data_IF_993305937489
#
_entry.id   IF_993305937489
#
_cell.length_a   1.000
_cell.length_b   1.000
_cell.length_c   1.000
_cell.angle_alpha   90.00
_cell.angle_beta   90.00
_cell.angle_gamma   90.00
#
_symmetry.space_group_name_H-M   'P 1'
#
loop_
_entity.id
_entity.type
_entity.pdbx_description
1 polymer ?
#
# COMPACT_ATOMS: atom_id res chain seq x y z
N UNK A 1 -20.97 0.36 7.30
CA UNK A 1 -20.68 -1.02 6.31
C UNK A 1 -19.91 -0.98 4.95
N UNK A 2 -19.14 -1.65 5.21
CA UNK A 2 -17.96 -2.39 3.92
C UNK A 2 -18.66 -3.01 2.79
N UNK A 3 -18.75 -3.02 1.91
CA UNK A 3 -19.59 -3.59 0.65
C UNK A 3 -18.02 -4.18 0.20
N UNK A 4 -18.31 -5.71 -0.05
CA UNK A 4 -16.97 -5.93 -0.64
C UNK A 4 -17.51 -7.17 -2.05
N UNK A 5 -17.07 -7.08 -2.73
CA UNK A 5 -17.44 -7.89 -4.33
C UNK A 5 -16.51 -8.43 -4.41
N UNK A 6 -17.06 -10.42 -4.59
CA UNK A 6 -16.33 -11.05 -4.98
C UNK A 6 -16.81 -11.85 -6.78
N UNK A 7 -15.86 -12.30 -7.50
CA UNK A 7 -15.80 -13.02 -8.62
C UNK A 7 -16.08 -14.23 -8.31
N UNK A 8 -16.51 -15.15 -8.96
CA UNK A 8 -16.02 -16.83 -8.33
C UNK A 8 -16.83 -17.34 -9.99
N UNK A 9 -15.23 -17.84 -11.08
CA UNK A 9 -16.23 -18.14 -11.91
C UNK A 9 -16.28 -20.29 -11.97
N UNK A 10 -17.24 -20.14 -12.06
CA UNK A 10 -17.78 -22.06 -12.36
C UNK A 10 -18.53 -22.15 -13.59
N UNK A 11 -17.43 -21.65 -14.69
CA UNK A 11 -17.49 -21.96 -16.01
C UNK A 11 -17.55 -23.90 -16.19
N UNK A 12 -18.63 -24.33 -16.17
CA UNK A 12 -18.51 -25.95 -16.74
C UNK A 12 -17.58 -26.61 -17.70
N UNK A 13 -15.88 -26.66 -17.60
CA UNK A 13 -15.15 -27.24 -18.45
C UNK A 13 -15.04 -28.52 -19.36
N UNK A 14 -16.69 -29.09 -19.24
CA UNK A 14 -16.46 -30.64 -19.90
C UNK A 14 -17.49 -30.13 -21.25
N UNK A 15 -17.13 -31.25 -22.21
CA UNK A 15 -17.53 -30.96 -23.63
C UNK A 15 -19.20 -30.60 -23.90
N UNK A 16 -19.81 -31.29 -23.12
CA UNK A 16 -20.89 -31.05 -22.65
C UNK A 16 -21.38 -29.71 -22.28
N UNK A 17 -20.76 -29.71 -20.89
CA UNK A 17 -20.68 -28.02 -20.14
C UNK A 17 -20.65 -26.67 -20.78
N UNK A 18 -19.57 -26.55 -21.70
CA UNK A 18 -19.92 -25.75 -23.01
C UNK A 18 -20.97 -25.51 -23.66
N UNK A 19 -21.67 -26.57 -24.27
CA UNK A 19 -23.10 -26.55 -25.20
C UNK A 19 -23.86 -25.79 -23.99
N UNK A 20 -24.18 -26.52 -22.57
CA UNK A 20 -25.24 -25.97 -22.09
C UNK A 20 -24.74 -24.46 -21.14
N UNK A 21 -23.74 -24.31 -21.27
CA UNK A 21 -23.24 -22.62 -20.49
C UNK A 21 -24.23 -22.05 -21.24
N UNK A 22 -25.18 -21.81 -21.98
CA UNK A 22 -26.01 -21.03 -22.65
C UNK A 22 -27.52 -20.76 -21.77
N UNK A 23 -27.41 -22.02 -20.97
CA UNK A 23 -28.86 -22.28 -20.20
C UNK A 23 -28.09 -22.30 -18.71
N UNK A 24 -27.10 -21.94 -18.71
CA UNK A 24 -26.11 -21.40 -16.92
C UNK A 24 -27.05 -20.40 -16.93
N UNK A 25 -27.52 -19.49 -15.97
CA UNK A 25 -27.83 -18.53 -15.36
C UNK A 25 -26.91 -17.70 -14.44
N UNK A 26 -26.26 -16.54 -14.70
CA UNK A 26 -24.90 -15.83 -13.68
C UNK A 26 -26.13 -15.71 -12.74
N UNK A 27 -25.40 -16.00 -11.10
CA UNK A 27 -26.31 -15.44 -9.94
C UNK A 27 -25.92 -14.81 -8.74
N UNK A 28 -26.27 -13.72 -8.34
CA UNK A 28 -25.96 -12.86 -7.14
C UNK A 28 -26.26 -13.64 -6.18
N UNK A 29 -25.32 -14.07 -5.24
CA UNK A 29 -25.79 -14.21 -3.58
C UNK A 29 -25.16 -13.27 -2.58
N UNK A 30 -25.91 -12.74 -2.08
CA UNK A 30 -25.31 -11.47 -1.32
C UNK A 30 -25.26 -12.03 0.15
N UNK A 31 -24.48 -11.83 1.65
CA UNK A 31 -24.65 -11.89 2.71
C UNK A 31 -23.79 -10.92 3.52
N UNK A 32 -25.22 -10.70 4.75
CA UNK A 32 -24.42 -9.59 5.70
C UNK A 32 -24.11 -10.73 6.94
N UNK A 33 -22.39 -9.73 7.05
CA UNK A 33 -21.96 -10.35 8.70
C UNK A 33 -21.73 -9.15 9.33
N UNK A 34 -22.35 -9.33 10.89
CA UNK A 34 -22.02 -8.35 11.90
C UNK A 34 -21.14 -9.12 12.80
N UNK A 35 -20.04 -7.96 13.29
CA UNK A 35 -18.74 -8.21 14.43
C UNK A 35 -18.44 -6.97 14.53
N UNK A 36 -17.32 -6.64 14.76
CA UNK A 36 -16.96 -5.32 15.05
C UNK A 36 -16.76 -4.38 13.64
N UNK A 37 -17.50 -4.82 12.55
CA UNK A 37 -17.85 -4.20 11.15
C UNK A 37 -18.81 -5.23 10.78
N UNK A 38 -19.96 -3.87 10.08
CA UNK A 38 -21.02 -4.66 9.03
C UNK A 38 -20.47 -4.83 7.91
N UNK A 39 -20.19 -6.24 7.33
CA UNK A 39 -19.42 -6.36 5.80
C UNK A 39 -20.93 -7.19 5.07
N UNK A 40 -20.91 -6.06 4.47
CA UNK A 40 -22.07 -6.98 3.18
C UNK A 40 -21.21 -7.21 1.90
N UNK A 41 -20.96 -8.79 1.61
CA UNK A 41 -20.42 -9.57 0.72
C UNK A 41 -21.70 -9.39 -0.25
N UNK A 42 -20.98 -9.40 -1.64
CA UNK A 42 -21.85 -9.39 -2.91
C UNK A 42 -20.44 -10.58 -3.45
N UNK A 43 -20.95 -12.07 -3.20
CA UNK A 43 -20.72 -12.92 -4.49
C UNK A 43 -21.56 -13.04 -5.76
N UNK A 44 -20.32 -12.46 -7.29
CA UNK A 44 -21.45 -13.09 -8.12
C UNK A 44 -20.71 -14.52 -8.72
N UNK A 45 -21.32 -15.30 -8.80
CA UNK A 45 -21.40 -16.52 -9.67
C UNK A 45 -21.08 -16.46 -11.41
N UNK A 46 -20.15 -16.69 -12.06
CA UNK A 46 -19.87 -16.35 -13.38
C UNK A 46 -19.77 -17.53 -13.62
N UNK A 47 -21.01 -18.11 -14.96
CA UNK A 47 -21.23 -19.55 -15.18
C UNK A 47 -21.32 -19.37 -17.01
N UNK A 48 -21.45 -18.33 -17.56
CA UNK A 48 -21.82 -18.05 -18.69
C UNK A 48 -20.14 -17.82 -19.35
N UNK A 49 -19.21 -17.41 -18.28
CA UNK A 49 -17.70 -17.35 -18.93
C UNK A 49 -17.60 -15.79 -19.31
N UNK A 50 -18.53 -14.79 -19.47
CA UNK A 50 -18.91 -13.51 -19.00
C UNK A 50 -19.21 -12.87 -17.94
N UNK A 51 -18.60 -11.87 -17.15
CA UNK A 51 -19.22 -11.55 -16.40
C UNK A 51 -20.15 -10.14 -16.98
N UNK A 52 -21.43 -10.66 -16.21
CA UNK A 52 -22.84 -9.61 -16.49
C UNK A 52 -22.54 -8.11 -16.00
N UNK A 53 -21.47 -7.32 -15.76
CA UNK A 53 -21.48 -5.81 -15.21
C UNK A 53 -22.54 -5.13 -14.78
N UNK A 54 -23.61 -5.15 -15.96
CA UNK A 54 -25.01 -4.03 -15.15
C UNK A 54 -25.77 -4.96 -14.30
N UNK A 55 -25.54 -6.65 -14.18
CA UNK A 55 -26.37 -6.97 -13.13
C UNK A 55 -25.34 -6.52 -11.51
N UNK A 56 -24.29 -7.03 -11.37
CA UNK A 56 -23.13 -6.49 -10.54
C UNK A 56 -23.65 -4.90 -10.05
N UNK A 57 -24.04 -3.88 -11.03
CA UNK A 57 -23.69 -2.29 -11.07
C UNK A 57 -25.74 -2.27 -10.23
N UNK A 58 -26.81 -2.91 -10.21
CA UNK A 58 -27.89 -2.80 -9.81
C UNK A 58 -27.31 -3.44 -8.59
N UNK A 59 -26.51 -4.10 -8.41
CA UNK A 59 -27.30 -4.44 -6.55
C UNK A 59 -25.66 -3.53 -5.74
N UNK A 60 -24.78 -3.47 -6.16
CA UNK A 60 -23.59 -2.64 -5.59
C UNK A 60 -23.90 -1.43 -5.32
N UNK A 61 -24.66 -0.67 -6.46
CA UNK A 61 -25.03 0.67 -6.82
C UNK A 61 -23.94 1.47 -7.45
N UNK A 62 -23.63 2.81 -7.28
CA UNK A 62 -23.16 3.37 -7.80
C UNK A 62 -22.26 4.75 -6.86
N UNK A 63 -23.11 4.80 -5.58
CA UNK A 63 -22.94 6.07 -4.18
C UNK A 63 -21.95 5.39 -3.45
N UNK A 64 -21.61 3.97 -3.22
CA UNK A 64 -21.08 3.66 -1.88
C UNK A 64 -19.79 2.93 -2.57
N UNK A 65 -18.52 3.08 -1.72
CA UNK A 65 -17.21 2.36 -2.47
C UNK A 65 -17.67 0.70 -2.16
N UNK A 66 -16.92 -0.25 -2.58
CA UNK A 66 -17.46 -1.49 -3.26
C UNK A 66 -15.30 -1.77 -3.38
N UNK A 67 -15.11 -2.77 -2.36
CA UNK A 67 -13.83 -3.87 -2.48
C UNK A 67 -14.01 -4.72 -3.33
N UNK A 68 -13.18 -5.01 -4.30
CA UNK A 68 -12.83 -5.73 -5.19
C UNK A 68 -11.18 -6.25 -5.53
N UNK A 69 -10.87 -6.99 -5.81
CA UNK A 69 -9.63 -7.52 -5.71
C UNK A 69 -9.47 -8.64 -7.13
N UNK A 70 -10.41 -8.58 -8.05
CA UNK A 70 -10.41 -9.92 -9.14
C UNK A 70 -9.42 -9.05 -9.97
N UNK A 71 -9.21 -9.97 -11.03
CA UNK A 71 -8.47 -9.83 -13.00
C UNK A 71 -9.23 -8.97 -13.44
N UNK A 72 -10.76 -8.65 -13.25
CA UNK A 72 -11.45 -8.59 -14.21
C UNK A 72 -11.42 -6.61 -14.14
N UNK A 73 -11.25 -6.22 -15.14
CA UNK A 73 -12.13 -4.88 -14.96
C UNK A 73 -13.38 -4.61 -15.53
N UNK A 74 -14.09 -3.94 -14.71
CA UNK A 74 -15.33 -3.22 -15.55
C UNK A 74 -14.89 -2.79 -16.76
N UNK A 75 -15.72 -2.90 -17.44
CA UNK A 75 -15.99 -2.24 -19.38
C UNK A 75 -16.19 -0.25 -18.69
N UNK A 76 -16.03 0.70 -19.29
CA UNK A 76 -16.25 1.66 -18.70
C UNK A 76 -17.60 2.69 -19.03
N UNK A 77 -18.37 2.14 -19.36
CA UNK A 77 -19.76 1.85 -19.19
C UNK A 77 -20.08 1.82 -17.53
N UNK A 78 -19.75 1.26 -16.87
CA UNK A 78 -20.15 0.85 -15.61
C UNK A 78 -19.47 1.60 -14.61
N UNK A 79 -20.57 2.25 -13.90
CA UNK A 79 -20.22 3.50 -13.16
C UNK A 79 -19.92 2.58 -11.11
N UNK A 80 -19.73 1.65 -11.16
CA UNK A 80 -19.37 1.13 -9.85
C UNK A 80 -18.35 1.28 -9.13
N UNK A 81 -18.42 2.88 -7.96
CA UNK A 81 -17.66 3.07 -7.70
C UNK A 81 -16.51 1.93 -6.62
N UNK A 82 -15.16 1.88 -7.43
CA UNK A 82 -14.70 0.63 -6.35
C UNK A 82 -13.20 1.82 -6.05
N UNK A 83 -13.24 0.81 -4.98
CA UNK A 83 -12.63 1.62 -3.59
C UNK A 83 -10.84 0.83 -3.69
N UNK A 84 -10.15 2.26 -3.75
CA UNK A 84 -8.89 2.09 -3.98
C UNK A 84 -8.18 2.67 -2.62
N UNK A 85 -7.33 1.71 -1.63
CA UNK A 85 -6.09 2.40 -0.29
C UNK A 85 -5.48 3.40 -1.30
N UNK A 86 -6.03 4.51 -0.55
CA UNK A 86 -4.89 5.89 -0.42
C UNK A 86 -4.06 6.01 0.86
N UNK A 87 -4.46 5.24 2.00
CA UNK A 87 -4.18 6.15 2.92
C UNK A 87 -3.62 4.89 4.18
N UNK A 88 -3.65 3.83 4.10
CA UNK A 88 -3.10 2.77 4.62
C UNK A 88 -1.80 2.56 4.19
N UNK A 89 -1.74 1.89 3.17
CA UNK A 89 -0.64 1.83 2.20
C UNK A 89 0.83 2.75 2.49
N UNK A 90 0.38 3.97 2.62
CA UNK A 90 1.23 5.03 2.98
C UNK A 90 2.17 4.89 4.48
N UNK A 91 0.85 4.51 5.53
CA UNK A 91 1.55 4.69 6.69
C UNK A 91 2.52 3.11 6.60
N UNK A 92 2.07 2.13 6.28
CA UNK A 92 2.81 0.40 6.10
C UNK A 92 3.78 0.57 5.22
N UNK A 93 4.18 1.87 4.64
CA UNK A 93 5.10 2.06 4.06
C UNK A 93 6.32 2.90 4.96
N UNK A 94 5.92 3.61 5.72
CA UNK A 94 6.51 3.95 6.71
C UNK A 94 7.15 3.34 8.00
N UNK A 95 6.12 2.45 9.00
CA UNK A 95 6.06 1.20 8.97
C UNK A 95 7.29 0.32 9.18
N UNK A 96 7.25 -0.14 7.61
CA UNK A 96 8.42 -0.85 7.22
C UNK A 96 9.72 0.12 7.13
N UNK A 97 9.79 0.93 6.64
CA UNK A 97 11.15 1.37 7.24
C UNK A 97 11.21 1.60 8.29
N UNK A 98 10.54 1.90 9.37
CA UNK A 98 10.95 2.24 10.61
C UNK A 98 11.07 1.08 11.54
N UNK A 99 10.61 -0.07 10.88
CA UNK A 99 11.01 -1.10 11.48
C UNK A 99 12.17 -2.15 10.98
N UNK A 100 12.57 -1.72 9.17
CA UNK A 100 13.79 -2.20 8.74
C UNK A 100 14.92 -1.68 9.81
N UNK A 101 15.15 -0.13 9.97
CA UNK A 101 15.86 1.19 10.92
C UNK A 101 15.87 0.49 12.35
N UNK A 102 14.83 0.48 12.87
CA UNK A 102 14.85 -0.42 14.52
C UNK A 102 15.63 -1.78 14.83
N UNK A 103 15.49 -2.53 13.37
CA UNK A 103 16.25 -3.67 13.73
C UNK A 103 17.59 -3.31 13.43
N UNK A 104 18.76 -2.39 13.10
CA UNK A 104 19.69 -2.51 12.88
C UNK A 104 20.45 -2.02 14.26
N UNK A 105 21.14 -3.07 14.92
CA UNK A 105 22.31 -2.45 15.63
C UNK A 105 22.77 -1.25 15.63
N UNK A 106 23.57 -1.07 14.44
CA UNK A 106 24.06 0.54 14.03
C UNK A 106 23.53 0.53 12.84
N UNK A 107 22.72 1.69 12.54
CA UNK A 107 22.26 1.99 11.58
C UNK A 107 24.01 2.36 10.20
N UNK A 108 24.63 1.74 9.47
CA UNK A 108 25.67 2.40 8.48
C UNK A 108 25.81 3.82 8.31
N UNK A 109 26.86 4.54 9.01
CA UNK A 109 26.77 6.07 8.80
C UNK A 109 26.80 6.86 7.66
N UNK A 110 26.81 5.89 6.75
CA UNK A 110 26.76 5.94 5.01
C UNK A 110 25.45 6.00 4.39
N UNK A 111 24.69 5.53 5.06
CA UNK A 111 23.17 5.11 5.07
C UNK A 111 22.51 6.78 4.76
N UNK A 112 22.31 7.15 3.53
CA UNK A 112 21.82 8.24 3.52
C UNK A 112 20.35 7.82 2.98
N UNK A 113 19.54 8.33 3.90
CA UNK A 113 18.03 8.15 3.76
C UNK A 113 17.21 9.42 2.96
N UNK A 114 16.79 9.19 2.19
CA UNK A 114 15.69 10.25 1.43
C UNK A 114 14.32 10.42 1.58
N UNK A 115 13.30 10.94 2.08
CA UNK A 115 11.81 11.36 2.24
C UNK A 115 10.97 11.86 1.34
N UNK A 116 10.81 11.28 0.35
CA UNK A 116 9.95 11.87 -0.64
C UNK A 116 8.68 12.68 0.42
N UNK A 117 8.59 13.61 0.51
CA UNK A 117 6.98 14.51 1.14
C UNK A 117 6.65 15.68 0.58
N UNK A 118 6.09 15.60 -0.87
CA UNK A 118 5.80 16.53 -1.61
C UNK A 118 5.47 17.56 -1.14
N UNK A 119 4.00 17.50 0.23
CA UNK A 119 3.31 18.36 0.63
C UNK A 119 3.18 18.63 2.61
N UNK A 120 4.38 18.19 2.39
CA UNK A 120 4.72 17.98 3.70
C UNK A 120 3.71 17.52 4.95
N UNK A 121 2.58 16.42 4.43
CA UNK A 121 1.67 15.35 5.19
C UNK A 121 2.93 14.38 6.06
N UNK A 122 4.05 14.34 5.91
CA UNK A 122 5.18 13.20 6.65
C UNK A 122 6.26 13.55 7.17
N UNK A 123 5.73 14.97 8.06
CA UNK A 123 7.13 15.52 9.04
C UNK A 123 6.79 14.42 10.48
N UNK A 124 6.00 13.66 10.85
CA UNK A 124 6.02 13.04 11.90
C UNK A 124 6.95 11.68 11.31
N UNK A 125 6.94 11.07 10.53
CA UNK A 125 7.91 10.08 10.14
C UNK A 125 9.14 10.43 9.79
N UNK A 126 9.18 11.84 9.41
CA UNK A 126 10.74 12.48 9.15
C UNK A 126 11.33 12.43 10.52
N UNK A 127 10.41 12.80 11.47
CA UNK A 127 10.94 12.88 13.35
C UNK A 127 11.61 11.47 13.44
N UNK A 128 10.72 10.81 13.66
CA UNK A 128 11.02 9.13 13.85
C UNK A 128 12.12 8.16 12.61
N UNK A 129 12.60 8.73 11.53
CA UNK A 129 13.48 8.31 11.08
C UNK A 129 14.87 8.85 11.96
N UNK A 130 14.94 10.36 12.24
CA UNK A 130 16.15 11.05 12.75
C UNK A 130 16.69 10.03 13.91
N UNK A 131 15.60 9.19 14.33
CA UNK A 131 15.93 8.59 15.81
C UNK A 131 17.19 7.51 15.54
N UNK A 132 17.21 7.10 14.04
CA UNK A 132 18.12 6.47 13.56
C UNK A 132 19.53 6.58 12.76
N UNK A 133 19.33 8.04 12.39
CA UNK A 133 20.33 8.49 11.79
C UNK A 133 20.48 9.91 11.39
N UNK A 134 21.65 10.80 11.44
CA UNK A 134 22.00 11.62 11.37
C UNK A 134 21.78 12.30 9.50
N UNK A 135 21.69 11.42 8.46
CA UNK A 135 21.70 11.34 7.11
C UNK A 135 20.17 11.54 6.86
N UNK A 136 19.38 12.09 7.02
CA UNK A 136 18.08 12.47 6.35
C UNK A 136 18.18 13.66 5.34
N UNK A 137 17.73 13.69 4.20
CA UNK A 137 16.72 14.36 3.37
C UNK A 137 15.59 14.14 3.17
N UNK A 138 14.96 15.34 3.49
CA UNK A 138 13.84 15.27 3.40
C UNK A 138 13.20 16.48 1.73
N UNK A 139 12.61 15.83 0.77
CA UNK A 139 11.87 16.69 -0.28
C UNK A 139 10.91 16.85 -0.25
N UNK A 140 10.39 18.19 -0.59
CA UNK A 140 9.00 18.87 0.35
C UNK A 140 9.21 20.37 -0.71
N UNK A 141 7.85 20.86 -1.59
CA UNK A 141 7.55 21.69 -1.74
C UNK A 141 6.88 22.77 -0.52
N UNK A 142 6.63 22.47 0.53
CA UNK A 142 6.17 23.09 1.49
C UNK A 142 7.38 23.09 2.90
N UNK A 143 8.07 24.12 2.40
CA UNK A 143 8.94 24.64 3.36
C UNK A 143 8.56 25.06 4.58
N UNK A 144 7.20 26.24 4.54
CA UNK A 144 6.79 26.71 5.31
C UNK A 144 6.93 25.64 6.95
N UNK A 145 5.90 24.53 6.57
CA UNK A 145 5.63 23.68 7.52
C UNK A 145 7.15 22.74 7.89
N UNK A 146 8.08 22.61 7.00
CA UNK A 146 8.70 22.01 7.39
C UNK A 146 10.20 22.77 8.69
N UNK A 147 9.77 24.16 7.82
CA UNK A 147 11.17 25.08 8.94
C UNK A 147 10.78 24.57 10.35
N UNK A 148 9.09 24.99 10.70
CA UNK A 148 8.70 24.58 12.17
C UNK A 148 9.13 23.37 12.79
N UNK A 149 9.38 22.10 11.99
CA UNK A 149 9.49 21.17 12.45
C UNK A 149 10.88 21.09 12.58
N UNK A 150 11.57 21.39 11.92
CA UNK A 150 13.42 21.35 11.77
C UNK A 150 13.92 22.22 12.86
N UNK A 151 13.23 23.66 13.15
CA UNK A 151 13.36 24.43 14.54
C UNK A 151 13.14 23.49 15.54
N UNK A 152 11.96 22.94 15.74
CA UNK A 152 11.63 21.77 17.23
C UNK A 152 13.04 20.72 17.00
N UNK A 153 12.80 20.37 15.93
CA UNK A 153 13.94 18.77 16.05
C UNK A 153 15.24 19.40 16.43
N UNK A 154 15.75 20.48 16.02
CA UNK A 154 17.02 21.05 16.31
C UNK A 154 16.98 21.39 17.95
N UNK A 155 16.15 22.14 18.62
CA UNK A 155 16.32 22.52 20.17
C UNK A 155 15.82 21.02 21.02
N UNK A 156 15.16 20.16 20.40
CA UNK A 156 14.97 18.71 20.84
C UNK A 156 15.69 18.02 21.10
N UNK A 157 16.80 17.95 20.03
CA UNK A 157 17.84 16.81 20.03
C UNK A 157 19.02 17.37 19.79
N UNK A 158 19.49 18.60 19.05
CA UNK A 158 20.22 18.93 18.54
C UNK A 158 20.66 18.05 16.81
N UNK A 159 19.85 17.89 16.44
CA UNK A 159 19.49 17.32 15.07
C UNK A 159 19.23 17.97 14.21
N UNK A 160 19.84 18.15 12.57
CA UNK A 160 19.82 19.32 11.67
C UNK A 160 18.58 18.65 10.34
N UNK A 161 18.03 18.90 10.48
CA UNK A 161 16.59 18.22 9.20
C UNK A 161 17.02 18.84 7.64
N UNK A 162 17.60 18.33 7.00
CA UNK A 162 17.78 18.51 5.73
C UNK A 162 16.56 18.77 4.94
N UNK A 163 16.23 19.99 4.56
CA UNK A 163 14.36 20.04 3.50
C UNK A 163 15.35 20.61 2.21
N UNK A 164 14.91 19.91 0.91
CA UNK A 164 15.25 20.54 -0.05
C UNK A 164 14.14 20.12 -1.66
N UNK A 165 14.18 21.58 -2.68
CA UNK A 165 12.71 21.12 -3.52
C UNK A 165 13.53 20.82 -4.40
N UNK A 166 14.26 19.88 -4.68
CA UNK A 166 14.80 19.24 -5.68
C UNK A 166 14.96 17.51 -5.78
N UNK A 167 13.78 17.11 -6.31
CA UNK A 167 14.08 15.67 -6.16
C UNK A 167 15.25 15.11 -6.86
N UNK A 168 15.94 15.93 -7.38
CA UNK A 168 17.33 15.29 -7.65
C UNK A 168 18.08 14.96 -6.66
N UNK A 169 18.29 15.68 -5.32
CA UNK A 169 18.77 15.21 -3.85
C UNK A 169 18.62 13.55 -3.72
N UNK A 170 17.96 12.99 -3.92
CA UNK A 170 17.47 11.80 -3.64
C UNK A 170 18.43 10.95 -4.65
N UNK A 171 18.92 11.32 -5.75
CA UNK A 171 20.14 10.60 -6.23
C UNK A 171 21.38 10.07 -5.27
N UNK A 172 21.57 10.34 -4.44
CA UNK A 172 22.99 10.16 -3.55
C UNK A 172 22.32 9.41 -2.34
N UNK A 173 20.39 9.05 -2.29
CA UNK A 173 20.27 8.19 -1.11
C UNK A 173 20.08 6.61 -1.46
N UNK A 174 20.51 6.10 -0.62
CA UNK A 174 20.56 4.60 -0.23
C UNK A 174 19.01 3.67 -0.12
N UNK A 175 18.38 4.65 0.91
CA UNK A 175 17.17 3.83 1.04
C UNK A 175 16.22 5.53 0.80
N UNK A 176 15.50 5.18 -0.04
CA UNK A 176 14.10 6.14 -0.16
C UNK A 176 12.73 5.78 0.15
N UNK A 177 11.95 6.46 0.98
CA UNK A 177 11.16 6.33 1.77
C UNK A 177 9.97 7.55 0.79
N UNK A 178 8.67 7.22 0.46
CA UNK A 178 7.48 7.63 -0.42
C UNK A 178 6.71 7.49 -0.18
N UNK A 179 5.64 7.64 1.08
CA UNK A 179 4.38 7.59 1.27
C UNK A 179 3.44 7.10 0.33
N UNK A 180 3.83 8.15 -0.72
CA UNK A 180 2.59 8.80 -1.86
C UNK A 180 3.80 7.75 -3.07
N UNK A 181 3.26 7.45 -4.10
CA UNK A 181 3.46 7.06 -5.17
C UNK A 181 5.03 7.94 -5.98
N UNK A 182 5.72 7.55 -6.36
CA UNK A 182 6.79 8.17 -7.12
C UNK A 182 6.31 8.72 -8.30
N UNK A 183 6.40 9.74 -8.88
CA UNK A 183 6.27 10.22 -10.45
C UNK A 183 7.24 11.26 -10.35
N UNK A 184 8.36 11.01 -10.15
CA UNK A 184 9.40 11.56 -10.70
C UNK A 184 10.54 10.98 -11.01
N UNK A 185 11.22 11.22 -12.36
CA UNK A 185 12.62 10.27 -12.46
C UNK A 185 13.46 10.76 -11.73
N UNK A 186 14.45 9.46 -11.17
CA UNK A 186 15.29 10.15 -10.71
C UNK A 186 17.04 9.05 -11.47
N UNK A 187 18.02 8.94 -10.84
CA UNK A 187 19.29 7.90 -11.45
C UNK A 187 20.31 7.87 -9.67
N UNK A 188 19.35 7.13 -9.51
CA UNK A 188 20.42 6.63 -8.26
C UNK A 188 21.98 6.62 -8.73
N UNK A 189 22.47 7.31 -7.66
CA UNK A 189 24.43 7.44 -7.77
C UNK A 189 24.69 6.01 -7.58
N UNK A 190 24.23 5.51 -6.44
CA UNK A 190 24.57 4.50 -5.69
C UNK A 190 23.24 2.97 -5.73
N UNK A 191 23.78 2.33 -5.67
CA UNK A 191 22.75 1.05 -5.06
C UNK A 191 21.76 1.96 -4.28
N UNK A 192 19.93 1.60 -4.70
CA UNK A 192 19.28 2.20 -3.73
C UNK A 192 18.33 1.35 -3.54
N UNK A 193 17.50 1.70 -2.50
CA UNK A 193 16.01 0.86 -2.40
C UNK A 193 15.27 1.69 -2.26
N UNK A 194 14.27 1.75 -2.83
CA UNK A 194 12.12 2.59 -3.19
C UNK A 194 11.55 1.97 -1.73
N UNK A 195 11.32 2.76 -0.92
CA UNK A 195 9.79 2.14 -0.44
C UNK A 195 8.64 2.67 -0.81
N UNK A 196 7.49 2.75 -1.09
CA UNK A 196 6.36 3.38 -2.01
C UNK A 196 5.37 2.73 -1.19
N UNK A 197 4.19 3.97 -0.70
CA UNK A 197 3.32 3.30 -0.48
C UNK A 197 2.10 2.96 -1.55
N UNK A 198 2.81 3.40 -2.57
CA UNK A 198 1.71 3.03 -3.90
C UNK A 198 3.01 2.47 -4.89
N UNK A 199 2.34 1.92 -5.93
CA UNK A 199 3.54 1.57 -7.73
C UNK A 199 3.68 2.60 -7.77
N UNK A 200 4.91 2.59 -8.27
CA UNK A 200 5.84 4.29 -8.94
C UNK A 200 5.15 4.30 -10.30
N UNK A 201 4.76 5.36 -10.38
CA UNK A 201 3.61 5.65 -12.08
C UNK A 201 5.11 5.76 -13.04
N UNK A 202 6.21 6.27 -12.73
CA UNK A 202 7.27 6.58 -13.48
C UNK A 202 8.32 5.21 -13.39
N UNK A 203 9.05 4.66 -14.42
CA UNK A 203 10.19 3.30 -14.37
C UNK A 203 10.98 4.12 -13.02
N UNK A 204 11.32 3.05 -12.39
CA UNK A 204 12.54 3.36 -10.93
C UNK A 204 13.68 2.21 -11.33
N UNK A 205 14.42 3.13 -11.43
CA UNK A 205 16.24 1.65 -12.11
C UNK A 205 17.27 1.49 -10.91
N UNK A 206 16.11 1.35 -9.81
CA UNK A 206 16.40 0.31 -8.04
C UNK A 206 15.26 -0.39 -8.02
N UNK A 207 15.78 -0.98 -6.87
CA UNK A 207 15.09 -1.89 -6.12
C UNK A 207 13.96 -1.23 -5.72
N UNK A 208 12.66 -1.66 -6.02
CA UNK A 208 11.10 -0.80 -5.81
C UNK A 208 10.64 -1.47 -4.98
N UNK A 209 9.46 -1.43 -4.18
CA UNK A 209 8.61 -2.53 -2.68
C UNK A 209 7.57 -1.11 -2.58
N UNK A 210 6.56 -1.84 -2.84
CA UNK A 210 4.97 -1.09 -2.54
C UNK A 210 3.71 -1.50 -2.47
N UNK A 211 3.85 -3.26 -2.35
CA UNK A 211 3.00 -4.19 -1.28
C UNK A 211 3.94 -4.18 0.07
N UNK A 212 2.77 -4.16 0.60
CA UNK A 212 2.86 -4.73 2.22
C UNK A 212 2.18 -5.68 2.74
N UNK A 213 2.64 -6.95 3.44
CA UNK A 213 1.55 -7.91 3.80
C UNK A 213 1.98 -8.00 5.37
N UNK A 214 1.04 -7.87 6.50
CA UNK A 214 0.92 -7.96 7.67
C UNK A 214 -0.55 -9.38 7.62
N UNK A 215 -0.35 -9.44 9.50
CA UNK A 215 -0.91 -10.25 10.09
C UNK A 215 -1.76 -9.27 10.37
N UNK A 216 -3.57 -9.97 10.52
CA UNK A 216 -4.64 -8.88 10.53
C UNK A 216 -5.20 -10.25 11.91
N UNK A 217 -5.94 -9.24 12.98
CA UNK A 217 -6.32 -9.54 13.89
C UNK A 217 -7.19 -10.74 13.65
N UNK A 218 -7.70 -11.93 14.21
CA UNK A 218 -8.94 -12.57 14.22
C UNK A 218 -10.42 -12.41 14.30
N UNK A 219 -10.31 -11.25 15.17
CA UNK A 219 -11.64 -10.60 15.30
C UNK A 219 -11.71 -9.58 14.14
N UNK A 220 -11.37 -9.14 13.08
CA UNK A 220 -11.61 -8.41 11.77
C UNK A 220 -11.42 -9.82 10.55
N UNK A 221 -10.16 -10.46 10.66
CA UNK A 221 -9.91 -11.92 9.27
C UNK A 221 -10.87 -13.11 9.32
N UNK A 222 -11.58 -13.03 10.51
CA UNK A 222 -12.78 -13.79 10.43
C UNK A 222 -13.99 -13.20 9.25
N UNK A 223 -14.09 -11.93 9.60
CA UNK A 223 -15.40 -11.40 8.75
C UNK A 223 -14.51 -10.95 7.10
N UNK A 224 -13.54 -11.13 6.80
CA UNK A 224 -12.95 -10.98 5.32
C UNK A 224 -13.63 -12.14 4.53
N UNK A 225 -14.45 -12.09 3.50
CA UNK A 225 -14.72 -12.70 2.41
C UNK A 225 -13.11 -13.63 1.82
N UNK A 226 -13.57 -14.30 1.22
CA UNK A 226 -12.95 -15.66 0.50
C UNK A 226 -12.34 -14.59 -0.78
N UNK A 227 -11.28 -14.97 -1.13
CA UNK A 227 -10.79 -13.59 -2.39
C UNK A 227 -10.22 -12.56 -2.36
N UNK A 228 -10.54 -11.87 -1.29
CA UNK A 228 -10.24 -10.39 -1.02
C UNK A 228 -9.20 -10.75 -0.58
N UNK A 229 -7.95 -9.69 -0.36
CA UNK A 229 -6.73 -9.76 -0.43
C UNK A 229 -6.79 -9.44 1.41
N UNK A 230 -5.82 -9.47 2.17
CA UNK A 230 -6.26 -9.04 3.09
C UNK A 230 -5.72 -7.59 3.36
N UNK A 231 -4.69 -7.10 2.37
CA UNK A 231 -4.61 -5.47 2.36
C UNK A 231 -5.60 -4.91 2.22
N UNK A 232 -6.52 -5.28 0.65
CA UNK A 232 -7.21 -4.43 0.84
C UNK A 232 -8.85 -4.32 1.84
N UNK A 233 -9.10 -5.29 2.47
CA UNK A 233 -9.75 -5.33 3.50
C UNK A 233 -9.25 -4.58 4.21
N UNK A 234 -8.18 -4.71 4.83
CA UNK A 234 -7.77 -3.68 6.18
C UNK A 234 -7.66 -2.22 5.45
N UNK A 235 -7.61 -2.11 4.42
CA UNK A 235 -7.53 -0.66 3.92
C UNK A 235 -9.13 -0.19 3.95
N UNK A 236 -9.64 -0.66 3.48
CA UNK A 236 -11.35 -0.88 3.51
C UNK A 236 -11.82 -0.14 5.37
N UNK A 237 -11.21 -1.35 5.92
CA UNK A 237 -11.50 -0.87 7.45
C UNK A 237 -10.93 0.16 7.65
N UNK A 238 -10.23 0.62 7.71
CA UNK A 238 -9.11 1.84 7.81
C UNK A 238 -9.65 3.11 7.19
N UNK A 239 -9.78 3.39 6.11
CA UNK A 239 -10.43 4.49 5.12
C UNK A 239 -12.13 4.71 5.55
N UNK A 240 -12.57 3.54 5.27
CA UNK A 240 -14.26 3.73 5.20
C UNK A 240 -14.61 2.97 6.43
N UNK A 241 -14.55 2.25 7.30
CA UNK A 241 -14.48 2.26 8.91
C UNK A 241 -13.86 3.04 10.04
N UNK A 242 -12.82 3.80 9.60
CA UNK A 242 -12.24 4.39 10.87
C UNK A 242 -11.77 3.50 11.68
N UNK A 243 -11.39 2.33 11.70
CA UNK A 243 -10.28 1.53 12.02
C UNK A 243 -8.71 2.22 12.09
N UNK A 244 -8.67 3.40 12.92
CA UNK A 244 -7.50 3.68 12.41
C UNK A 244 -6.10 3.09 12.97
N UNK A 245 -6.38 2.15 14.17
CA UNK A 245 -5.61 1.72 15.16
C UNK A 245 -4.54 1.02 14.06
N UNK A 246 -5.16 0.74 12.78
CA UNK A 246 -4.50 -0.23 12.00
C UNK A 246 -3.46 0.34 10.84
N UNK A 247 -2.90 1.84 10.97
CA UNK A 247 -2.22 2.36 10.51
C UNK A 247 -0.99 2.05 11.73
N UNK A 248 -0.84 1.59 12.47
CA UNK A 248 0.25 1.15 13.13
C UNK A 248 0.69 -0.32 13.36
N UNK A 249 -0.04 -0.74 11.93
CA UNK A 249 0.60 -2.38 11.62
C UNK A 249 2.30 -2.07 10.82
N UNK A 250 2.68 -3.39 11.60
CA UNK A 250 4.23 -3.39 11.40
C UNK A 250 4.04 -4.59 10.17
N UNK A 251 4.93 -4.10 8.87
CA UNK A 251 4.56 -5.46 7.81
C UNK A 251 5.36 -6.56 7.90
N UNK A 252 5.31 -7.47 7.66
CA UNK A 252 6.11 -8.75 7.84
C UNK A 252 7.24 -8.26 6.37
N UNK A 253 6.32 -8.14 5.50
CA UNK A 253 7.02 -8.37 4.35
C UNK A 253 6.46 -7.13 3.18
N UNK A 254 7.54 -6.78 2.44
CA UNK A 254 7.64 -6.20 1.40
C UNK A 254 7.68 -6.27 0.03
N UNK A 255 6.80 -6.01 -0.76
CA UNK A 255 7.17 -6.71 -2.27
C UNK A 255 6.76 -5.87 -3.54
N UNK A 256 7.56 -5.96 -4.53
CA UNK A 256 7.15 -5.06 -5.80
C UNK A 256 7.69 -5.93 -7.29
N UNK A 257 7.76 -5.09 -8.12
CA UNK A 257 8.21 -6.00 -9.84
C UNK A 257 9.67 -6.22 -9.26
N UNK A 258 10.76 -6.00 -8.68
CA UNK A 258 11.95 -6.46 -7.87
C UNK A 258 11.73 -7.69 -7.34
N UNK A 259 10.25 -8.43 -6.65
CA UNK A 259 10.50 -9.42 -5.59
C UNK A 259 10.11 -9.01 -3.88
N UNK A 260 10.07 -10.00 -3.51
CA UNK A 260 9.52 -9.78 -2.10
C UNK A 260 10.49 -9.74 -1.04
N UNK A 261 10.71 -9.14 0.35
CA UNK A 261 11.76 -8.79 1.24
C UNK A 261 10.82 -9.10 2.33
N UNK A 262 11.18 -9.87 3.34
CA UNK A 262 11.19 -9.66 4.76
C UNK A 262 11.92 -8.34 5.32
N UNK A 263 11.40 -7.72 6.03
CA UNK A 263 12.19 -6.84 7.28
C UNK A 263 13.78 -7.60 7.68
N UNK A 264 13.88 -8.56 7.78
CA UNK A 264 14.81 -9.12 8.22
C UNK A 264 15.65 -9.42 7.16
N UNK A 265 15.04 -9.52 5.88
CA UNK A 265 15.97 -9.94 4.15
C UNK A 265 16.34 -8.13 4.18
N UNK A 266 15.54 -7.75 3.92
CA UNK A 266 15.80 -6.22 3.77
C UNK A 266 16.66 -5.34 4.21
N UNK A 267 16.85 -5.67 5.92
CA UNK A 267 17.76 -5.43 6.54
C UNK A 267 18.97 -6.07 5.92
N UNK A 268 19.17 -7.07 6.15
CA UNK A 268 20.29 -7.33 5.36
C UNK A 268 20.80 -7.28 4.26
N UNK A 269 19.67 -7.08 3.22
CA UNK A 269 20.55 -6.23 2.08
C UNK A 269 20.94 -4.52 1.69
N UNK A 270 20.24 -3.71 3.22
CA UNK A 270 20.65 -2.64 3.45
C UNK A 270 22.42 -3.06 4.16
N UNK A 271 22.09 -3.36 5.22
CA UNK A 271 23.68 -3.61 5.62
C UNK A 271 24.48 -4.18 4.62
N UNK A 272 24.50 -5.07 4.03
CA UNK A 272 25.14 -5.58 3.09
C UNK A 272 25.96 -5.14 1.80
N UNK A 273 24.84 -4.16 1.21
CA UNK A 273 25.27 -3.19 0.11
C UNK A 273 25.83 -1.90 0.32
N UNK A 274 25.82 -1.29 1.72
CA UNK A 274 26.22 -0.10 2.33
C UNK A 274 26.82 -0.25 3.55
N UNK A 275 27.84 -1.70 3.85
CA UNK A 275 28.80 -1.42 5.60
C UNK A 275 30.11 -1.26 5.02
N UNK A 276 30.39 -0.69 3.78
CA UNK A 276 31.82 0.05 3.49
C UNK A 276 32.02 1.25 3.74
#
# INVERSE_FOLDING_TARGET
MLNILTIEDRVRDTRWGRVFSHLSVDTIKSRVTEGKVHVHHINYINRTGKVNWKKIEKVTGTSVPVLYSGDTAPPEDIRINFFEDRELSKRLCGNMALSVLSMMESVPKNLRIGLYDERGEYWDLAEAILRFTDNLIVVSQNFPLYRDVAERIMEESGAVLCVNPDVKCLSACMLIIAPDAVDFSFTPVTKAVVLSGARPKVPVSCQSFYGYTFSLDRDFSCLKPEGISTELFAAGLYSLCGFYELGSLVPLVCSGDSGAHTTLSLRRYLRECFST
#
